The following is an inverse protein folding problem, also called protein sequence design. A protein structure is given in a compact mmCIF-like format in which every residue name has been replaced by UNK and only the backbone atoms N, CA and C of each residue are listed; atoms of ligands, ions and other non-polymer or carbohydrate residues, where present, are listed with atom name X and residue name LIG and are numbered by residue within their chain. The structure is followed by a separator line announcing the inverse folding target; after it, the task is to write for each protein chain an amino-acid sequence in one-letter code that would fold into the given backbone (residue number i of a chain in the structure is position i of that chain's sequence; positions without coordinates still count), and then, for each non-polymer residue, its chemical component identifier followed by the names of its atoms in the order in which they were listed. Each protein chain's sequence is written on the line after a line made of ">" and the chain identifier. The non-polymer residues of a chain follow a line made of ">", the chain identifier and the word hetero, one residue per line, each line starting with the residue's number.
data_IF_491092303912
#
_entry.id   IF_491092303912
#
_cell.length_a   1.000
_cell.length_b   1.000
_cell.length_c   1.000
_cell.angle_alpha   90.00
_cell.angle_beta   90.00
_cell.angle_gamma   90.00
#
_symmetry.space_group_name_H-M   'P 1'
#
loop_
_entity.id
_entity.type
_entity.pdbx_description
1 polymer ?
#
# COMPACT_ATOMS: atom_id res chain seq x y z
N UNK A 1 -13.11 59.55 13.19
CA UNK A 1 -12.17 58.80 13.02
C UNK A 1 -12.15 57.07 13.57
N UNK A 2 -13.12 56.55 12.46
CA UNK A 2 -13.79 55.26 13.68
C UNK A 2 -13.82 54.11 12.93
N UNK A 3 -13.91 54.11 11.47
CA UNK A 3 -14.32 52.76 10.90
C UNK A 3 -13.45 52.51 10.00
N UNK A 4 -12.30 53.14 9.80
CA UNK A 4 -11.20 53.05 8.39
C UNK A 4 -9.98 52.35 9.56
N UNK A 5 -9.89 52.64 10.50
CA UNK A 5 -8.76 52.39 11.52
C UNK A 5 -9.11 50.67 12.50
N UNK A 6 -10.57 50.33 12.35
CA UNK A 6 -10.98 49.03 12.38
C UNK A 6 -10.98 48.10 11.55
N UNK A 7 -11.06 48.38 10.35
CA UNK A 7 -10.92 47.55 8.75
C UNK A 7 -9.34 47.36 8.89
N UNK A 8 -8.65 48.10 9.19
CA UNK A 8 -7.47 48.29 9.11
C UNK A 8 -6.60 47.03 10.17
N UNK A 9 -6.43 47.50 10.92
CA UNK A 9 -6.22 46.50 12.46
C UNK A 9 -7.12 44.88 12.17
N UNK A 10 -8.28 44.59 11.95
CA UNK A 10 -8.65 43.17 11.26
C UNK A 10 -7.66 42.68 10.41
N UNK A 11 -7.60 43.70 9.27
CA UNK A 11 -6.65 43.16 8.01
C UNK A 11 -5.58 43.05 8.56
N UNK A 12 -4.79 43.94 9.67
CA UNK A 12 -3.04 43.37 9.34
C UNK A 12 -3.30 42.36 10.61
N UNK A 13 -4.10 42.10 11.65
CA UNK A 13 -4.39 40.65 12.60
C UNK A 13 -4.69 39.54 11.40
N UNK A 14 -5.79 39.46 10.57
CA UNK A 14 -5.49 38.31 9.27
C UNK A 14 -4.59 38.16 8.39
N UNK A 15 -3.79 39.14 8.15
CA UNK A 15 -2.97 39.61 7.53
C UNK A 15 -1.34 38.38 8.36
N UNK A 16 -1.20 39.21 9.85
CA UNK A 16 0.01 38.47 10.53
C UNK A 16 -0.85 36.95 10.98
N UNK A 17 -2.16 36.91 10.94
CA UNK A 17 -2.19 34.97 11.49
C UNK A 17 -2.42 34.29 9.88
N UNK A 18 -2.46 34.75 8.78
CA UNK A 18 -1.91 34.49 7.49
C UNK A 18 -0.49 33.95 7.73
N UNK A 19 -0.09 34.86 7.57
CA UNK A 19 1.83 35.06 7.85
C UNK A 19 2.32 33.81 8.54
N UNK A 20 1.32 34.23 9.81
CA UNK A 20 1.78 33.23 10.57
C UNK A 20 1.90 31.73 10.51
N UNK A 21 0.72 31.53 9.45
CA UNK A 21 -0.07 30.33 9.17
C UNK A 21 1.17 29.39 8.03
N UNK A 22 1.73 30.31 7.49
CA UNK A 22 2.00 29.92 6.08
C UNK A 22 3.75 30.04 6.82
N UNK A 23 4.24 31.14 7.87
CA UNK A 23 5.56 30.59 8.41
C UNK A 23 5.82 29.26 9.18
N UNK A 24 4.61 29.00 9.98
CA UNK A 24 4.45 27.67 10.43
C UNK A 24 4.13 26.77 9.55
N UNK A 25 3.94 26.57 8.25
CA UNK A 25 3.63 25.06 7.49
C UNK A 25 4.97 25.28 6.53
N UNK A 26 5.24 26.60 6.45
CA UNK A 26 7.05 26.31 5.60
C UNK A 26 7.79 26.41 6.42
N UNK A 27 7.98 26.33 7.75
CA UNK A 27 8.82 25.79 8.83
C UNK A 27 9.12 24.21 9.42
N UNK A 28 7.65 23.91 9.11
CA UNK A 28 6.74 22.37 9.24
C UNK A 28 7.55 21.71 7.95
N UNK A 29 7.32 22.35 6.57
CA UNK A 29 7.84 21.74 5.52
C UNK A 29 9.30 21.58 5.29
N UNK A 30 9.77 22.81 5.83
CA UNK A 30 11.16 22.55 6.13
C UNK A 30 11.75 21.80 7.69
N UNK A 31 11.24 21.44 8.27
CA UNK A 31 11.94 20.94 9.13
C UNK A 31 11.56 19.26 8.81
N UNK A 32 10.34 19.02 7.96
CA UNK A 32 10.14 18.08 7.42
C UNK A 32 11.24 17.41 6.66
N UNK A 33 11.21 18.57 5.33
CA UNK A 33 12.13 18.32 4.43
C UNK A 33 13.88 18.11 4.93
N UNK A 34 14.12 18.90 6.04
CA UNK A 34 15.76 18.93 6.71
C UNK A 34 15.14 17.40 7.94
N UNK A 35 14.71 16.92 8.27
CA UNK A 35 14.57 15.65 8.91
C UNK A 35 14.66 14.64 7.90
N UNK A 36 13.64 14.66 6.83
CA UNK A 36 14.32 13.42 5.60
C UNK A 36 15.40 13.65 4.80
N UNK A 37 15.75 15.09 4.86
CA UNK A 37 17.46 15.44 4.14
C UNK A 37 18.08 14.64 5.01
N UNK A 38 18.04 15.03 6.47
CA UNK A 38 19.29 14.15 7.55
C UNK A 38 19.38 13.14 7.48
N UNK A 39 17.76 12.12 7.53
CA UNK A 39 17.99 10.81 7.38
C UNK A 39 18.11 10.06 6.41
N UNK A 40 17.84 10.83 5.02
CA UNK A 40 18.31 10.75 4.03
C UNK A 40 19.96 10.54 3.50
N UNK A 41 20.51 11.56 4.29
CA UNK A 41 22.02 11.85 4.38
C UNK A 41 22.87 10.64 5.22
N UNK A 42 22.38 10.76 6.43
CA UNK A 42 22.39 9.46 7.34
C UNK A 42 22.30 7.88 6.31
N UNK A 43 21.28 8.21 5.61
CA UNK A 43 21.09 6.83 4.53
C UNK A 43 22.12 6.73 3.53
N UNK A 44 22.51 7.99 2.73
CA UNK A 44 23.60 8.10 1.55
C UNK A 44 24.71 7.48 2.05
N UNK A 45 25.74 8.01 3.88
CA UNK A 45 26.57 7.62 4.14
C UNK A 45 26.62 6.13 4.44
N UNK A 46 25.30 4.95 4.47
CA UNK A 46 25.06 4.15 5.15
C UNK A 46 25.31 3.23 3.76
N UNK A 47 24.39 3.77 2.60
CA UNK A 47 24.48 2.99 1.31
C UNK A 47 26.31 3.15 1.15
N UNK A 48 26.82 3.81 1.27
CA UNK A 48 28.45 3.97 0.71
C UNK A 48 29.36 3.21 1.60
N UNK A 49 28.85 2.93 3.10
CA UNK A 49 29.49 2.01 3.82
C UNK A 49 28.80 0.42 3.14
N UNK A 50 27.66 0.45 2.80
CA UNK A 50 27.32 -1.10 2.30
C UNK A 50 27.80 -1.51 1.06
N UNK A 51 27.80 -0.39 0.12
CA UNK A 51 28.71 -0.70 -1.24
C UNK A 51 30.19 -0.75 -1.03
N UNK A 52 30.95 -0.26 -0.11
CA UNK A 52 32.32 -0.67 0.30
C UNK A 52 32.41 -2.26 0.77
N UNK A 53 31.08 -2.42 1.71
CA UNK A 53 31.49 -3.51 2.34
C UNK A 53 30.84 -4.99 1.28
N UNK A 54 30.19 -4.45 0.23
CA UNK A 54 30.07 -5.81 -0.93
C UNK A 54 31.01 -5.82 -1.84
N UNK A 55 31.61 -4.84 -1.88
CA UNK A 55 32.86 -4.84 -2.62
C UNK A 55 34.14 -5.76 -1.85
N UNK A 56 34.36 -5.55 -0.92
CA UNK A 56 35.07 -6.84 0.29
C UNK A 56 34.88 -8.15 0.10
N UNK A 57 33.51 -8.72 -0.21
CA UNK A 57 33.09 -9.78 -0.66
C UNK A 57 33.30 -10.37 -2.13
N UNK A 58 33.89 -10.12 -3.19
CA UNK A 58 34.29 -11.05 -3.91
C UNK A 58 35.29 -12.02 -3.83
N UNK A 59 35.18 -13.39 -3.84
CA UNK A 59 35.99 -14.39 -3.33
C UNK A 59 36.68 -14.36 -4.39
N UNK A 60 38.08 -13.88 -3.75
CA UNK A 60 39.61 -14.52 -4.77
C UNK A 60 39.44 -16.20 -4.66
N UNK A 61 39.96 -16.61 -5.95
CA UNK A 61 39.97 -18.21 -6.12
C UNK A 61 41.12 -18.64 -5.62
N UNK A 62 41.36 -19.15 -4.16
CA UNK A 62 42.26 -20.38 -3.98
C UNK A 62 42.09 -21.59 -2.93
N UNK A 63 42.69 -22.19 -3.05
CA UNK A 63 42.02 -23.74 -2.40
C UNK A 63 42.45 -23.70 -1.02
N UNK A 64 41.98 -24.89 -0.31
CA UNK A 64 42.43 -26.16 0.47
C UNK A 64 42.32 -25.89 2.21
N UNK A 65 41.94 -27.09 2.16
CA UNK A 65 41.76 -27.71 3.62
C UNK A 65 41.36 -27.01 5.09
N UNK A 66 40.81 -27.97 5.61
CA UNK A 66 40.41 -28.12 7.06
C UNK A 66 39.13 -28.25 7.75
N UNK A 67 38.67 -29.79 7.48
CA UNK A 67 37.41 -30.35 8.05
C UNK A 67 38.12 -30.45 9.77
N UNK A 68 37.14 -29.99 10.51
CA UNK A 68 36.44 -30.47 11.98
C UNK A 68 35.47 -29.78 12.76
N UNK A 69 34.37 -29.61 12.97
CA UNK A 69 33.35 -29.40 13.86
C UNK A 69 31.54 -29.12 13.40
N UNK A 70 31.57 -30.59 12.67
CA UNK A 70 30.37 -30.95 12.66
C UNK A 70 30.21 -32.37 13.51
N UNK A 71 29.97 -32.73 14.74
CA UNK A 71 29.09 -33.53 15.73
C UNK A 71 29.28 -33.21 17.52
N UNK A 72 28.23 -32.58 17.25
CA UNK A 72 27.37 -32.55 19.12
C UNK A 72 25.72 -31.88 18.98
N UNK A 73 24.88 -32.50 19.86
CA UNK A 73 23.20 -31.99 20.08
C UNK A 73 22.70 -32.26 19.07
N UNK A 74 22.39 -33.56 18.94
CA UNK A 74 21.04 -34.19 18.83
C UNK A 74 20.69 -34.54 20.52
N UNK A 75 19.58 -34.15 21.09
CA UNK A 75 19.18 -34.71 22.07
C UNK A 75 17.18 -34.18 21.85
N UNK A 76 16.27 -35.66 21.59
CA UNK A 76 15.07 -35.11 21.34
C UNK A 76 14.65 -35.06 23.16
N UNK A 77 13.43 -34.17 23.09
CA UNK A 77 12.76 -33.63 24.15
C UNK A 77 11.21 -33.96 23.87
N UNK A 78 10.51 -34.57 24.55
CA UNK A 78 9.24 -34.68 23.96
C UNK A 78 8.71 -33.60 24.40
N UNK A 79 8.12 -32.84 23.55
CA UNK A 79 7.03 -31.73 24.15
C UNK A 79 5.57 -31.68 24.06
N UNK A 80 4.82 -31.50 25.52
CA UNK A 80 3.67 -31.36 25.86
C UNK A 80 3.43 -30.05 25.05
N UNK A 81 2.02 -29.84 24.77
CA UNK A 81 1.36 -28.86 23.87
C UNK A 81 1.48 -27.83 24.95
N UNK A 82 2.44 -26.37 24.55
CA UNK A 82 2.05 -25.03 24.86
C UNK A 82 1.21 -24.65 24.55
N UNK A 83 0.46 -23.89 25.46
CA UNK A 83 -0.40 -23.23 25.37
C UNK A 83 -0.31 -21.87 24.93
N UNK A 84 -0.92 -20.99 24.31
CA UNK A 84 -0.92 -19.55 22.91
C UNK A 84 -0.16 -18.74 23.69
N UNK A 85 0.06 -18.46 25.32
CA UNK A 85 0.62 -17.84 26.11
C UNK A 85 2.23 -17.76 25.68
N UNK A 86 2.63 -18.71 26.02
CA UNK A 86 4.26 -19.60 25.78
C UNK A 86 4.64 -19.53 24.30
N UNK A 87 3.72 -19.31 23.55
CA UNK A 87 4.18 -19.60 22.07
C UNK A 87 4.72 -18.37 21.55
N UNK A 88 4.19 -17.07 21.92
CA UNK A 88 4.11 -15.96 21.84
C UNK A 88 5.00 -15.13 22.13
N UNK A 89 5.20 -15.84 23.52
CA UNK A 89 6.30 -15.21 24.18
C UNK A 89 8.09 -15.56 23.77
N UNK A 90 7.91 -17.49 23.15
CA UNK A 90 9.22 -17.85 22.50
C UNK A 90 9.31 -17.10 21.16
N UNK A 91 8.55 -16.41 20.11
CA UNK A 91 8.63 -15.56 19.13
C UNK A 91 9.12 -14.53 19.71
N UNK A 92 9.04 -13.92 20.66
CA UNK A 92 9.53 -12.48 21.09
C UNK A 92 10.94 -12.40 21.55
N UNK A 93 11.40 -13.42 22.39
CA UNK A 93 12.39 -13.94 22.70
C UNK A 93 13.70 -14.48 21.88
N UNK A 94 13.17 -14.92 20.24
CA UNK A 94 13.46 -15.12 19.34
C UNK A 94 14.06 -13.92 18.50
N UNK A 95 13.09 -12.85 18.78
CA UNK A 95 13.08 -11.55 17.98
C UNK A 95 13.98 -10.98 18.24
N UNK A 96 14.59 -10.67 19.64
CA UNK A 96 15.41 -9.87 20.50
C UNK A 96 16.88 -10.17 19.57
N UNK A 97 16.99 -10.90 19.14
CA UNK A 97 18.22 -11.51 18.78
C UNK A 97 18.76 -11.02 17.37
N UNK A 98 17.79 -10.32 16.76
CA UNK A 98 18.32 -9.91 15.26
C UNK A 98 17.65 -8.01 15.32
N UNK A 99 17.29 -8.14 16.76
CA UNK A 99 17.67 -6.57 16.03
C UNK A 99 18.93 -5.66 16.24
N UNK A 100 18.81 -5.23 14.83
CA UNK A 100 20.17 -4.37 14.41
C UNK A 100 20.10 -3.14 15.04
N UNK A 101 21.50 -2.47 15.57
CA UNK A 101 21.29 -1.35 16.25
C UNK A 101 20.44 0.28 15.39
N UNK A 102 20.18 -0.18 14.08
CA UNK A 102 19.21 0.59 13.16
C UNK A 102 17.50 0.59 13.73
N UNK A 103 17.01 -0.74 13.71
CA UNK A 103 16.26 -1.09 13.85
C UNK A 103 15.54 -0.25 15.42
N UNK A 104 16.51 -1.08 16.26
CA UNK A 104 16.24 -0.36 17.87
C UNK A 104 16.37 1.35 17.71
N UNK A 105 17.01 2.18 17.22
CA UNK A 105 16.84 3.50 17.24
C UNK A 105 15.79 3.56 15.95
N UNK A 106 15.07 3.67 14.95
CA UNK A 106 13.71 3.85 14.42
C UNK A 106 12.32 3.37 15.12
N UNK A 107 12.86 2.70 16.02
CA UNK A 107 11.27 2.20 16.85
C UNK A 107 11.45 3.37 18.03
N UNK A 108 12.44 3.38 18.33
CA UNK A 108 12.54 4.27 19.54
C UNK A 108 11.73 5.39 19.63
N UNK A 109 11.61 6.19 18.31
CA UNK A 109 10.85 7.04 18.12
C UNK A 109 9.05 6.97 17.69
N UNK A 110 8.60 7.63 18.56
CA UNK A 110 7.48 7.87 18.73
C UNK A 110 6.13 8.17 17.36
N UNK A 111 6.87 6.94 16.53
CA UNK A 111 5.73 6.99 15.34
C UNK A 111 4.31 7.21 15.47
N UNK A 112 3.46 6.56 16.29
CA UNK A 112 2.31 6.58 16.73
C UNK A 112 2.00 8.14 17.46
N UNK A 113 2.39 8.23 18.26
CA UNK A 113 2.02 9.94 18.51
C UNK A 113 2.11 11.03 17.64
N UNK A 114 2.90 10.60 16.70
CA UNK A 114 3.61 11.75 15.54
C UNK A 114 2.22 11.43 14.32
N UNK A 115 2.06 10.39 14.37
CA UNK A 115 0.92 9.72 13.53
C UNK A 115 -0.21 10.35 13.45
N UNK A 116 -0.94 10.53 15.33
CA UNK A 116 -1.88 10.97 15.37
C UNK A 116 -1.84 12.68 15.23
N UNK A 117 -0.88 13.15 15.44
CA UNK A 117 -0.37 14.30 15.65
C UNK A 117 -0.68 15.33 14.23
N UNK A 118 -0.14 14.34 13.06
CA UNK A 118 0.17 14.73 11.87
C UNK A 118 -1.66 14.67 11.47
N UNK A 119 -1.88 13.87 11.71
CA UNK A 119 -3.78 13.09 11.49
C UNK A 119 -4.63 14.56 12.09
N UNK A 120 -4.08 15.19 12.95
CA UNK A 120 -4.76 16.44 13.86
C UNK A 120 -4.62 17.43 13.09
N UNK A 121 -3.15 17.80 12.66
CA UNK A 121 -2.85 18.69 11.89
C UNK A 121 -3.58 18.64 9.97
N UNK A 122 -3.80 17.28 9.73
CA UNK A 122 -4.30 17.36 8.16
C UNK A 122 -5.49 17.48 8.47
N UNK A 123 -6.10 17.60 9.19
CA UNK A 123 -7.61 17.68 9.88
C UNK A 123 -7.93 18.95 9.80
N UNK A 124 -7.24 20.34 9.73
CA UNK A 124 -7.36 21.96 9.81
C UNK A 124 -7.60 22.33 8.99
N UNK A 125 -8.63 23.46 8.90
CA UNK A 125 -8.81 23.59 7.52
C UNK A 125 -7.90 24.97 7.04
N UNK A 126 -7.91 24.98 6.00
CA UNK A 126 -6.30 25.67 5.24
C UNK A 126 -7.07 27.05 4.74
N UNK A 127 -6.98 27.67 5.43
CA UNK A 127 -7.16 29.31 5.04
C UNK A 127 -5.70 30.12 4.86
N UNK A 128 -6.19 31.41 4.17
CA UNK A 128 -7.45 31.60 3.18
C UNK A 128 -8.11 30.16 2.07
N UNK A 129 -8.82 30.43 1.21
CA UNK A 129 -9.00 28.96 0.82
C UNK A 129 -8.67 29.06 -0.55
N UNK A 130 -8.25 30.40 -0.88
CA UNK A 130 -7.05 30.57 -2.17
C UNK A 130 -5.78 30.49 -2.97
N UNK A 131 -5.48 29.69 -1.14
CA UNK A 131 -4.03 29.06 -0.71
C UNK A 131 -3.93 27.67 -1.19
N UNK A 132 -5.52 26.88 -0.98
CA UNK A 132 -5.91 25.22 -1.40
C UNK A 132 -5.18 24.86 -2.48
N UNK A 133 -5.91 25.45 -3.37
CA UNK A 133 -5.67 25.01 -4.54
C UNK A 133 -4.14 24.93 -5.36
N UNK A 134 -3.54 26.50 -5.02
CA UNK A 134 -1.99 25.98 -5.26
C UNK A 134 -1.18 25.01 -4.01
N UNK A 135 -1.68 24.85 -3.11
CA UNK A 135 -1.30 23.66 -1.50
C UNK A 135 -1.43 22.74 -2.52
N UNK A 136 -2.03 21.77 -2.93
CA UNK A 136 -2.75 20.23 -3.71
C UNK A 136 -1.90 20.13 -4.66
N UNK A 137 -1.80 21.49 -5.38
CA UNK A 137 -0.86 21.14 -7.07
C UNK A 137 0.03 20.83 -6.97
N UNK A 138 0.50 21.64 -5.70
CA UNK A 138 2.03 21.58 -5.31
C UNK A 138 2.27 20.30 -4.86
N UNK A 139 1.58 19.75 -4.10
CA UNK A 139 1.63 18.44 -3.16
C UNK A 139 1.81 17.31 -4.33
N UNK A 140 0.83 17.55 -5.48
CA UNK A 140 0.80 15.97 -6.42
C UNK A 140 1.65 16.22 -7.66
N UNK A 141 2.82 17.78 -7.68
CA UNK A 141 3.70 17.54 -8.34
C UNK A 141 4.75 17.41 -7.94
N UNK A 142 4.92 17.36 -6.63
CA UNK A 142 6.38 16.50 -5.80
C UNK A 142 5.69 14.95 -5.40
N UNK A 143 4.73 14.67 -5.72
CA UNK A 143 4.48 13.20 -5.09
C UNK A 143 3.49 12.43 -6.49
N UNK A 144 3.84 13.28 -7.67
CA UNK A 144 3.26 12.28 -9.00
C UNK A 144 1.95 11.91 -8.66
N UNK A 145 1.17 13.08 -8.16
CA UNK A 145 -0.68 12.83 -8.24
C UNK A 145 -0.99 13.15 -9.25
N UNK A 146 -2.55 12.62 -9.81
CA UNK A 146 -2.70 13.06 -11.47
C UNK A 146 -4.13 14.00 -10.50
N UNK A 147 -4.16 15.40 -10.88
CA UNK A 147 -5.30 16.24 -10.35
C UNK A 147 -6.30 16.58 -10.89
N UNK A 148 -6.39 15.83 -12.20
CA UNK A 148 -7.17 15.52 -13.32
C UNK A 148 -8.30 14.74 -13.04
N UNK A 149 -8.16 13.12 -12.16
CA UNK A 149 -8.50 12.50 -11.96
C UNK A 149 -9.60 12.91 -10.93
N UNK A 150 -8.87 13.86 -10.19
CA UNK A 150 -10.11 13.93 -8.64
C UNK A 150 -11.38 14.37 -9.14
N UNK A 151 -12.55 13.88 -8.20
CA UNK A 151 -13.51 14.61 -8.59
C UNK A 151 -14.40 15.85 -8.93
N UNK A 152 -13.33 16.69 -8.13
CA UNK A 152 -13.56 18.09 -8.71
C UNK A 152 -12.80 18.53 -9.40
N UNK A 153 -11.82 17.94 -10.34
CA UNK A 153 -11.27 18.65 -11.14
C UNK A 153 -9.45 19.07 -10.92
N UNK A 154 -8.69 19.64 -11.88
CA UNK A 154 -7.64 20.82 -11.06
C UNK A 154 -8.47 22.08 -11.05
N UNK A 155 -9.38 22.77 -11.61
CA UNK A 155 -10.00 23.57 -11.44
C UNK A 155 -10.67 24.55 -9.94
N UNK A 156 -10.71 23.60 -8.86
CA UNK A 156 -11.77 23.37 -7.82
C UNK A 156 -11.85 22.66 -6.65
N UNK A 157 -9.87 22.43 -6.97
CA UNK A 157 -9.37 22.21 -5.48
C UNK A 157 -9.37 22.34 -4.45
N UNK A 158 -9.94 23.87 -4.19
CA UNK A 158 -10.44 24.81 -3.40
C UNK A 158 -11.11 24.22 -2.33
N UNK A 159 -11.88 23.24 -3.06
CA UNK A 159 -13.37 22.49 -2.25
C UNK A 159 -12.68 21.51 -1.25
N UNK A 160 -11.68 21.09 -1.10
CA UNK A 160 -11.32 19.92 -0.02
C UNK A 160 -11.30 21.23 1.16
N UNK A 161 -11.86 21.29 2.05
CA UNK A 161 -11.20 22.14 3.33
C UNK A 161 -10.03 22.01 3.81
N UNK A 162 -9.55 20.81 4.38
CA UNK A 162 -8.38 20.48 4.80
C UNK A 162 -7.31 19.32 3.82
N UNK A 163 -6.02 18.87 4.15
CA UNK A 163 -5.08 18.23 3.16
C UNK A 163 -5.69 17.03 3.75
N UNK A 164 -6.29 16.43 4.79
CA UNK A 164 -6.92 15.03 5.24
C UNK A 164 -7.80 14.94 4.32
N UNK A 165 -9.24 15.62 3.78
CA UNK A 165 -9.88 15.26 2.92
C UNK A 165 -9.68 15.55 1.46
N UNK A 166 -8.50 16.43 1.11
CA UNK A 166 -7.80 16.30 -0.07
C UNK A 166 -6.76 14.91 -0.39
N UNK A 167 -5.97 14.27 0.36
CA UNK A 167 -5.71 13.03 0.41
C UNK A 167 -6.60 12.07 0.02
N UNK A 168 -7.82 11.68 1.04
CA UNK A 168 -8.77 10.74 0.45
C UNK A 168 -9.58 11.26 -0.16
N UNK A 169 -9.32 12.45 -1.61
CA UNK A 169 -10.33 12.80 -2.53
C UNK A 169 -11.05 11.35 -3.22
N UNK A 170 -11.99 11.45 -3.46
CA UNK A 170 -13.37 10.55 -4.90
C UNK A 170 -11.89 10.69 -6.24
N UNK A 171 -12.45 9.92 -6.57
CA UNK A 171 -12.16 10.19 -8.37
C UNK A 171 -13.31 10.25 -9.07
N UNK A 172 -13.29 11.04 -10.07
CA UNK A 172 -14.24 10.93 -11.22
C UNK A 172 -14.72 9.89 -11.70
N UNK A 173 -15.88 9.67 -11.83
CA UNK A 173 -16.40 8.22 -12.57
C UNK A 173 -16.00 7.87 -13.72
N UNK A 174 -15.77 6.30 -13.96
CA UNK A 174 -15.28 5.88 -15.45
C UNK A 174 -13.53 6.40 -15.17
N UNK A 175 -12.42 7.27 -14.50
CA UNK A 175 -11.10 6.76 -14.71
C UNK A 175 -10.56 5.95 -13.90
N UNK A 176 -11.16 4.94 -13.90
CA UNK A 176 -10.50 2.97 -13.15
C UNK A 176 -11.88 2.23 -13.41
N UNK A 177 -11.70 1.85 -14.78
CA UNK A 177 -12.97 0.83 -14.83
C UNK A 177 -12.40 -0.18 -14.28
N UNK A 178 -13.10 -1.53 -14.21
CA UNK A 178 -12.87 -2.80 -14.20
C UNK A 178 -13.15 -3.38 -15.46
N UNK A 179 -11.84 -4.27 -15.35
CA UNK A 179 -11.51 -5.33 -16.21
C UNK A 179 -12.79 -6.75 -15.63
N UNK A 180 -13.19 -6.88 -16.84
CA UNK A 180 -14.59 -8.33 -16.13
C UNK A 180 -13.64 -9.54 -16.69
N UNK A 181 -12.95 -9.77 -17.29
CA UNK A 181 -12.21 -11.05 -17.61
C UNK A 181 -11.36 -11.65 -16.63
N UNK A 182 -10.45 -10.21 -15.79
CA UNK A 182 -9.40 -10.81 -15.28
C UNK A 182 -10.51 -11.42 -13.58
N UNK A 183 -9.74 -12.27 -12.87
CA UNK A 183 -9.88 -13.38 -11.77
C UNK A 183 -10.22 -11.82 -10.87
N UNK A 184 -9.20 -11.46 -10.61
CA UNK A 184 -8.27 -10.49 -9.36
C UNK A 184 -7.81 -9.31 -10.57
N UNK A 185 -8.53 -8.47 -9.63
CA UNK A 185 -7.79 -6.93 -10.04
C UNK A 185 -7.25 -6.17 -8.94
N UNK A 186 -6.36 -5.00 -9.45
CA UNK A 186 -5.77 -4.57 -8.33
C UNK A 186 -6.63 -3.64 -7.28
N UNK A 187 -6.62 -3.77 -6.06
CA UNK A 187 -7.29 -3.37 -5.48
C UNK A 187 -7.06 -1.72 -4.79
N UNK A 188 -5.90 -1.24 -4.99
CA UNK A 188 -5.50 0.31 -4.95
C UNK A 188 -4.77 0.56 -5.89
N UNK A 189 -5.09 2.03 -6.27
CA UNK A 189 -3.46 2.62 -6.90
C UNK A 189 -2.24 2.22 -6.24
N UNK A 190 -1.15 2.02 -6.92
CA UNK A 190 0.23 2.05 -6.44
C UNK A 190 1.50 1.64 -7.19
N UNK A 191 2.63 1.18 -6.42
CA UNK A 191 3.08 0.29 -7.44
C UNK A 191 3.55 -1.13 -6.70
N UNK A 192 3.59 -1.74 -7.66
CA UNK A 192 4.02 -3.16 -6.88
C UNK A 192 5.05 -3.38 -6.50
N UNK A 193 5.15 -3.70 -5.33
CA UNK A 193 6.60 -3.80 -4.45
C UNK A 193 7.12 -5.32 -4.64
N UNK A 194 6.62 -6.39 -4.71
CA UNK A 194 7.04 -7.92 -5.10
C UNK A 194 5.73 -8.36 -5.26
N UNK A 195 5.36 -9.95 -6.07
CA UNK A 195 4.45 -10.19 -6.42
C UNK A 195 4.60 -11.39 -6.65
N UNK A 196 3.93 -12.68 -6.78
CA UNK A 196 4.39 -14.35 -6.96
C UNK A 196 3.71 -15.16 -6.65
N UNK A 197 4.35 -16.75 -6.81
CA UNK A 197 3.72 -17.83 -6.25
C UNK A 197 4.44 -18.28 -4.52
N UNK A 198 3.74 -18.29 -3.66
CA UNK A 198 4.35 -18.42 -2.58
C UNK A 198 4.76 -19.83 -2.40
N UNK A 199 6.15 -19.86 -2.69
CA UNK A 199 7.22 -20.84 -3.30
C UNK A 199 6.92 -21.93 -2.68
N UNK A 200 6.77 -22.49 -1.03
CA UNK A 200 6.50 -23.77 -0.36
C UNK A 200 5.00 -23.95 0.08
N UNK A 201 4.34 -24.37 0.28
CA UNK A 201 3.21 -24.93 0.96
C UNK A 201 3.82 -25.04 2.38
N UNK A 202 5.34 -25.30 2.87
CA UNK A 202 5.97 -25.81 3.84
C UNK A 202 6.30 -24.58 4.79
N UNK A 203 6.95 -23.45 3.73
CA UNK A 203 7.41 -22.41 4.31
C UNK A 203 6.45 -21.13 4.15
N UNK A 204 5.45 -21.12 3.69
CA UNK A 204 4.15 -20.02 3.59
C UNK A 204 5.03 -18.59 3.63
N UNK A 205 6.02 -19.08 2.35
CA UNK A 205 7.29 -17.42 2.33
C UNK A 205 6.41 -16.50 1.49
N UNK A 206 6.57 -15.24 1.46
CA UNK A 206 6.46 -14.17 0.45
C UNK A 206 8.06 -13.33 0.52
N UNK A 207 8.60 -13.16 -0.94
CA UNK A 207 9.60 -12.20 -0.79
C UNK A 207 9.08 -10.78 -1.24
N UNK A 208 9.34 -9.73 -0.07
CA UNK A 208 9.00 -8.51 -0.72
C UNK A 208 10.81 -8.11 -0.48
N UNK A 209 10.92 -7.47 -2.11
CA UNK A 209 12.02 -6.73 -1.79
C UNK A 209 13.39 -7.25 -1.52
N UNK A 210 13.59 -8.84 -1.52
CA UNK A 210 14.08 -9.87 -1.17
C UNK A 210 13.95 -10.32 0.06
N UNK A 211 13.44 -9.59 0.84
CA UNK A 211 12.95 -10.20 2.46
C UNK A 211 12.02 -11.00 2.46
N UNK A 212 11.62 -12.15 3.07
CA UNK A 212 11.18 -13.52 3.14
C UNK A 212 10.26 -13.06 4.59
N UNK A 213 9.22 -13.18 3.70
CA UNK A 213 8.03 -13.14 5.28
C UNK A 213 7.26 -14.38 5.01
N UNK A 214 6.88 -14.81 6.55
CA UNK A 214 5.49 -16.06 6.59
C UNK A 214 4.54 -15.79 6.50
N UNK A 215 3.33 -16.45 5.64
CA UNK A 215 2.05 -16.18 6.04
C UNK A 215 1.61 -16.30 7.39
N UNK A 216 2.15 -16.98 7.93
CA UNK A 216 1.73 -17.30 9.37
C UNK A 216 2.17 -16.30 10.42
N UNK A 217 3.19 -15.34 10.53
CA UNK A 217 3.20 -14.55 10.69
C UNK A 217 2.67 -13.28 10.20
N UNK A 218 2.59 -12.96 9.08
CA UNK A 218 1.67 -12.09 8.68
C UNK A 218 0.11 -12.30 8.90
N UNK A 219 -0.39 -13.14 8.79
CA UNK A 219 -1.55 -13.19 9.03
C UNK A 219 -2.23 -13.99 11.05
N UNK A 220 -0.96 -14.20 11.85
CA UNK A 220 -0.95 -15.11 12.77
C UNK A 220 -1.72 -16.30 13.35
N UNK A 221 -1.85 -16.71 12.29
CA UNK A 221 -2.10 -18.31 11.62
C UNK A 221 -1.53 -19.19 13.13
N UNK A 222 -2.48 -19.61 13.35
CA UNK A 222 -2.33 -20.86 14.41
C UNK A 222 -1.59 -22.29 13.58
N UNK A 223 -0.80 -23.15 14.22
CA UNK A 223 -0.44 -24.54 13.21
C UNK A 223 -1.15 -25.15 12.71
N UNK A 224 -2.76 -25.43 13.24
CA UNK A 224 -4.18 -25.79 12.69
C UNK A 224 -4.20 -25.38 11.36
N UNK A 225 -4.32 -23.79 11.44
CA UNK A 225 -5.03 -22.85 10.35
C UNK A 225 -3.66 -22.96 8.88
N UNK A 226 -2.35 -23.16 9.61
CA UNK A 226 -1.20 -23.40 8.31
C UNK A 226 -1.50 -24.62 8.09
N UNK A 227 -1.80 -26.01 8.94
CA UNK A 227 -1.95 -27.67 8.43
C UNK A 227 -3.31 -27.35 7.54
N UNK A 228 -4.24 -26.61 7.41
CA UNK A 228 -5.67 -26.78 6.80
C UNK A 228 -5.46 -25.92 5.32
N UNK A 229 -4.47 -25.48 5.49
CA UNK A 229 -3.93 -24.63 4.08
C UNK A 229 -2.98 -25.66 3.79
N UNK A 230 -2.19 -26.35 4.04
CA UNK A 230 -1.07 -27.00 3.27
C UNK A 230 -1.76 -28.56 3.09
N UNK A 231 -3.09 -29.01 3.70
CA UNK A 231 -3.85 -29.82 3.65
C UNK A 231 -4.79 -30.22 2.39
N UNK A 232 -4.94 -29.07 1.74
CA UNK A 232 -5.61 -28.59 0.58
C UNK A 232 -4.78 -28.95 -0.73
N UNK A 233 -4.97 -30.19 -1.27
CA UNK A 233 -5.06 -31.23 -2.04
C UNK A 233 -5.83 -30.48 -3.43
N UNK A 234 -4.92 -29.05 -3.85
CA UNK A 234 -6.18 -28.54 -4.70
C UNK A 234 -5.39 -28.33 -5.51
N UNK A 235 -6.09 -27.56 -7.00
CA UNK A 235 -5.22 -27.68 -8.41
C UNK A 235 -4.76 -26.33 -8.17
N UNK A 236 -5.33 -25.42 -7.44
CA UNK A 236 -5.11 -23.98 -6.82
C UNK A 236 -3.76 -23.91 -6.27
N UNK A 237 -2.66 -23.21 -6.89
CA UNK A 237 -1.91 -22.73 -5.96
C UNK A 237 -1.94 -21.13 -5.12
N UNK A 238 -1.15 -20.99 -4.20
CA UNK A 238 -0.88 -19.48 -3.39
C UNK A 238 -0.41 -18.54 -3.95
N UNK A 239 -0.87 -17.63 -4.39
CA UNK A 239 -0.15 -16.30 -4.65
C UNK A 239 -0.38 -15.07 -3.82
N UNK A 240 0.61 -14.01 -3.95
CA UNK A 240 0.54 -13.21 -3.30
C UNK A 240 1.08 -11.74 -4.39
N UNK A 241 0.08 -10.36 -3.66
CA UNK A 241 0.95 -9.53 -4.53
C UNK A 241 0.97 -8.43 -2.95
N UNK A 242 2.07 -7.50 -2.92
CA UNK A 242 2.45 -6.86 -2.02
C UNK A 242 2.35 -4.98 -2.96
N UNK A 243 1.51 -4.23 -2.94
CA UNK A 243 1.51 -2.82 -3.36
C UNK A 243 1.89 -1.80 -2.37
N UNK A 244 2.33 -1.08 -2.68
CA UNK A 244 2.58 0.32 -1.62
C UNK A 244 2.06 1.43 -2.82
N UNK A 245 1.34 1.92 -1.82
CA UNK A 245 0.40 3.21 -2.18
C UNK A 245 1.85 4.69 -1.81
N UNK A 246 1.43 5.25 -2.85
CA UNK A 246 2.59 6.62 -3.26
C UNK A 246 1.75 7.79 -2.27
N UNK A 247 2.26 8.99 -1.54
CA UNK A 247 1.53 10.20 -1.25
C UNK A 247 1.02 10.29 -2.23
N UNK A 248 0.84 10.71 -3.27
CA UNK A 248 0.11 11.28 -3.96
C UNK A 248 -1.34 10.30 -4.97
N UNK A 249 -0.54 8.82 -4.97
CA UNK A 249 -1.85 7.90 -5.46
C UNK A 249 -3.92 8.21 -4.81
N UNK A 250 -4.42 7.74 -5.06
CA UNK A 250 -6.05 7.37 -4.69
C UNK A 250 -5.56 6.43 -3.26
N UNK A 251 -6.23 7.02 -2.62
CA UNK A 251 -5.96 5.93 -1.12
C UNK A 251 -6.74 5.22 -0.49
N UNK A 252 -8.37 5.14 -1.46
CA UNK A 252 -9.23 4.17 -1.22
C UNK A 252 -8.63 3.33 -1.58
N UNK A 253 -9.30 1.62 -1.08
CA UNK A 253 -8.89 0.57 -1.68
C UNK A 253 -10.27 0.04 -1.59
N UNK A 254 -10.33 -1.36 -3.21
CA UNK A 254 -11.72 -1.83 -3.27
C UNK A 254 -11.26 -3.32 -3.19
N UNK A 255 -12.16 -4.18 -3.44
CA UNK A 255 -12.93 -5.48 -3.63
C UNK A 255 -11.75 -5.88 -4.16
N UNK A 256 -10.82 -6.68 -4.64
CA UNK A 256 -10.04 -6.93 -5.76
C UNK A 256 -10.48 -8.04 -6.72
N UNK A 257 -11.97 -8.98 -5.96
CA UNK A 257 -12.85 -9.96 -6.59
C UNK A 257 -14.31 -10.15 -6.25
N UNK A 258 -14.99 -10.89 -6.19
CA UNK A 258 -16.12 -10.78 -5.91
C UNK A 258 -15.83 -12.31 -4.85
N UNK A 259 -15.94 -11.68 -3.90
CA UNK A 259 -15.57 -12.51 -2.36
C UNK A 259 -16.66 -12.40 -1.00
N UNK A 260 -16.57 -12.97 -0.12
CA UNK A 260 -17.50 -12.74 1.02
C UNK A 260 -16.18 -13.11 2.16
N UNK A 261 -15.99 -12.37 3.29
CA UNK A 261 -15.56 -11.93 4.27
C UNK A 261 -16.27 -12.97 5.44
N UNK A 262 -14.98 -13.23 5.92
CA UNK A 262 -15.37 -14.11 7.40
C UNK A 262 -14.85 -14.30 8.50
N UNK A 263 -13.71 -13.46 8.55
CA UNK A 263 -12.87 -13.04 9.69
C UNK A 263 -12.07 -12.03 9.31
N UNK A 264 -11.92 -10.95 10.36
CA UNK A 264 -10.83 -9.84 10.58
C UNK A 264 -10.19 -9.97 11.82
N UNK A 265 -8.65 -9.93 11.38
CA UNK A 265 -7.43 -10.00 12.50
C UNK A 265 -7.05 -8.56 12.45
N UNK A 266 -6.94 -8.07 13.80
CA UNK A 266 -6.39 -6.88 14.09
C UNK A 266 -5.12 -7.15 14.70
N UNK A 267 -3.89 -6.92 14.22
CA UNK A 267 -2.23 -7.23 14.85
C UNK A 267 -1.80 -5.70 15.03
N UNK A 268 -2.09 -5.22 16.46
CA UNK A 268 -1.35 -4.08 16.82
C UNK A 268 -0.20 -4.04 16.55
N UNK A 269 0.75 -2.60 16.30
CA UNK A 269 2.34 -2.72 15.84
C UNK A 269 2.67 -1.49 15.93
N UNK A 270 4.09 -1.25 15.10
CA UNK A 270 4.66 -0.14 15.08
C UNK A 270 3.98 0.70 14.12
N UNK A 271 4.37 1.77 13.66
CA UNK A 271 3.97 2.68 12.34
C UNK A 271 5.09 3.28 11.53
N UNK A 272 5.80 2.56 11.53
CA UNK A 272 7.07 2.45 10.22
C UNK A 272 6.74 2.98 9.03
N UNK A 273 7.60 3.64 8.15
CA UNK A 273 7.39 4.17 6.96
C UNK A 273 7.58 2.74 6.29
N UNK A 274 6.61 2.32 5.36
CA UNK A 274 6.69 1.76 4.27
C UNK A 274 6.83 1.71 2.93
N UNK A 275 8.11 2.43 2.49
CA UNK A 275 8.81 2.67 1.35
C UNK A 275 9.69 1.75 1.24
N UNK A 276 9.52 1.45 -0.20
CA UNK A 276 10.59 0.47 -0.35
C UNK A 276 11.93 0.35 0.29
N UNK A 277 12.76 1.71 0.41
CA UNK A 277 13.94 1.70 1.20
C UNK A 277 14.13 1.66 2.35
N UNK A 278 12.79 1.74 2.90
CA UNK A 278 12.89 0.96 4.49
C UNK A 278 12.30 -0.53 4.68
N UNK A 279 11.14 -0.64 3.65
CA UNK A 279 11.55 -2.42 3.51
C UNK A 279 12.67 -3.17 3.43
N UNK A 280 13.69 -2.62 2.72
CA UNK A 280 14.83 -3.23 2.43
C UNK A 280 15.48 -2.97 3.78
N UNK A 281 15.38 -2.18 4.04
CA UNK A 281 16.42 -1.66 5.46
C UNK A 281 16.41 -2.01 6.81
N UNK A 282 14.74 -2.15 6.85
CA UNK A 282 14.26 -3.14 8.30
C UNK A 282 13.38 -4.12 7.74
N UNK A 283 14.55 -5.32 8.41
CA UNK A 283 14.03 -6.66 8.08
C UNK A 283 12.56 -6.78 8.69
N UNK A 284 11.40 -7.25 8.08
CA UNK A 284 10.65 -7.87 9.06
C UNK A 284 9.45 -6.61 9.21
N UNK A 285 9.48 -5.60 8.46
CA UNK A 285 9.06 -3.85 8.50
C UNK A 285 7.26 -4.33 9.03
N UNK A 286 7.10 -4.69 8.00
CA UNK A 286 5.10 -4.94 7.27
C UNK A 286 4.80 -6.16 8.51
N UNK A 287 5.56 -6.85 9.48
CA UNK A 287 5.31 -7.71 10.58
C UNK A 287 5.38 -6.91 11.67
N UNK A 288 6.27 -6.08 12.14
CA UNK A 288 6.44 -5.26 13.19
C UNK A 288 5.22 -4.18 13.18
N UNK A 289 4.80 -3.50 11.71
CA UNK A 289 3.74 -2.77 11.84
C UNK A 289 1.80 -3.33 11.85
N UNK A 290 1.76 -2.37 12.90
CA UNK A 290 0.00 -2.68 12.93
C UNK A 290 -0.53 -3.04 11.49
N UNK A 291 -1.70 -3.85 11.47
CA UNK A 291 -1.76 -4.14 10.04
C UNK A 291 -2.99 -4.64 10.62
N UNK A 292 -4.35 -4.70 9.50
CA UNK A 292 -5.53 -5.60 9.42
C UNK A 292 -5.62 -6.59 8.28
N UNK A 293 -6.03 -7.67 8.55
CA UNK A 293 -6.30 -8.62 7.34
C UNK A 293 -7.96 -8.82 7.54
N UNK A 294 -8.13 -9.12 6.57
CA UNK A 294 -9.53 -9.80 6.06
C UNK A 294 -9.92 -10.78 5.46
N UNK A 295 -9.99 -12.04 6.10
CA UNK A 295 -10.16 -13.32 5.48
C UNK A 295 -11.36 -13.97 4.42
N UNK A 296 -11.41 -14.39 3.78
CA UNK A 296 -12.44 -15.38 3.18
C UNK A 296 -12.33 -15.81 2.21
N UNK A 297 -13.50 -16.18 0.94
CA UNK A 297 -13.64 -16.75 0.32
C UNK A 297 -14.03 -16.41 -1.15
N UNK A 298 -13.22 -16.48 -2.20
CA UNK A 298 -13.35 -16.04 -3.61
C UNK A 298 -13.73 -17.86 -4.74
N UNK A 299 -13.99 -17.28 -5.36
CA UNK A 299 -14.33 -18.23 -6.44
C UNK A 299 -13.27 -19.34 -6.50
N UNK A 300 -11.86 -19.47 -6.45
CA UNK A 300 -10.93 -20.05 -6.52
C UNK A 300 -10.11 -20.53 -4.85
N UNK A 301 -11.16 -20.24 -4.19
CA UNK A 301 -10.86 -20.56 -2.69
C UNK A 301 -10.73 -19.24 -1.66
N UNK A 302 -9.33 -19.68 -0.88
CA UNK A 302 -8.94 -18.58 -0.32
C UNK A 302 -8.90 -17.12 -0.61
N UNK A 303 -8.98 -15.63 -0.11
CA UNK A 303 -8.53 -14.65 -0.21
C UNK A 303 -8.29 -13.92 0.79
N UNK A 304 -7.09 -13.20 1.03
CA UNK A 304 -7.06 -12.56 1.94
C UNK A 304 -6.64 -10.46 1.36
N UNK A 305 -7.07 -9.91 2.25
CA UNK A 305 -6.59 -8.39 2.04
C UNK A 305 -6.03 -7.74 3.24
N UNK A 306 -4.87 -7.54 3.13
CA UNK A 306 -3.84 -7.22 4.33
C UNK A 306 -3.66 -5.62 4.33
N UNK A 307 -4.16 -4.79 4.85
CA UNK A 307 -3.61 -3.50 5.28
C UNK A 307 -3.00 -3.05 6.23
N UNK A 308 -1.74 -2.35 5.95
CA UNK A 308 -0.61 -2.36 6.76
C UNK A 308 -0.46 -0.77 6.83
N UNK A 309 -0.48 -0.24 8.32
CA UNK A 309 -0.17 1.17 8.56
C UNK A 309 0.52 1.28 8.85
N UNK A 310 1.05 2.90 8.43
CA UNK A 310 2.42 3.36 8.18
C UNK A 310 2.71 4.69 9.26
N UNK A 311 3.69 5.48 8.84
CA UNK A 311 4.03 6.60 9.38
C UNK A 311 3.38 7.43 8.87
N UNK A 312 3.02 8.90 9.64
CA UNK A 312 1.77 9.63 9.58
C UNK A 312 0.43 9.29 9.62
N UNK A 313 0.50 7.71 9.30
CA UNK A 313 -0.98 7.03 8.98
C UNK A 313 -1.24 5.69 9.68
N UNK A 314 -1.64 5.80 10.90
CA UNK A 314 -1.94 4.50 11.56
C UNK A 314 -3.56 4.29 10.84
N UNK A 315 -3.76 5.26 10.88
CA UNK A 315 -5.59 5.20 11.03
C UNK A 315 -6.35 4.72 9.28
N UNK A 316 -6.69 3.17 9.10
CA UNK A 316 -7.29 2.12 8.75
C UNK A 316 -8.79 2.28 8.39
N UNK A 317 -9.74 2.97 7.39
CA UNK A 317 -10.84 2.87 7.63
C UNK A 317 -11.50 1.59 6.62
N UNK A 318 -12.28 0.56 7.17
CA UNK A 318 -12.90 -0.08 6.38
C UNK A 318 -14.45 0.27 6.52
N UNK A 319 -15.60 0.42 5.25
CA UNK A 319 -16.42 1.14 5.01
C UNK A 319 -17.89 0.02 5.89
N UNK A 320 -17.62 -1.06 5.91
CA UNK A 320 -18.59 -2.19 6.56
C UNK A 320 -18.44 -2.51 7.93
N UNK A 321 -17.01 -2.36 8.25
CA UNK A 321 -16.66 -2.74 9.44
C UNK A 321 -16.30 -1.69 10.36
N UNK A 322 -17.38 -0.89 11.05
CA UNK A 322 -17.31 0.10 12.34
C UNK A 322 -16.47 -0.23 13.58
N UNK A 323 -16.54 -1.50 13.57
CA UNK A 323 -15.76 -1.79 15.27
C UNK A 323 -14.61 -1.62 15.30
N UNK A 324 -13.72 -1.67 13.54
CA UNK A 324 -12.57 -1.77 13.95
C UNK A 324 -12.49 0.12 13.99
N UNK A 325 -10.76 0.26 15.01
CA UNK A 325 -10.40 1.02 15.57
C UNK A 325 -8.54 0.81 15.42
N UNK A 326 -8.31 1.43 14.28
CA UNK A 326 -6.44 1.65 14.74
C UNK A 326 -6.29 3.12 14.93
N UNK A 327 -4.63 3.01 14.54
CA UNK A 327 -4.12 4.08 15.54
C UNK A 327 -4.44 4.39 16.90
N UNK A 328 -4.43 3.60 17.36
CA UNK A 328 -5.07 3.83 18.72
C UNK A 328 -4.02 3.77 20.30
N UNK A 329 -3.97 4.95 20.77
CA UNK A 329 -2.83 4.66 21.69
C UNK A 329 -3.09 3.19 22.75
N UNK A 330 -1.58 2.77 22.55
CA UNK A 330 -1.26 1.06 23.52
C UNK A 330 -1.26 1.86 24.82
N UNK A 331 -1.91 1.38 25.65
CA UNK A 331 -2.04 1.35 27.22
C UNK A 331 -0.40 0.77 27.69
N UNK A 332 0.22 -0.25 26.88
CA UNK A 332 1.02 -1.16 26.66
C UNK A 332 1.36 -1.36 25.91
N UNK A 333 2.96 -1.64 25.33
CA UNK A 333 3.62 -2.00 24.47
C UNK A 333 3.52 -3.25 23.85
N UNK A 334 2.53 -3.76 24.42
CA UNK A 334 1.95 -5.66 23.81
C UNK A 334 1.32 -5.34 22.98
N UNK A 335 1.90 -6.44 22.04
CA UNK A 335 1.65 -7.37 20.42
C UNK A 335 0.09 -7.45 21.10
N UNK A 336 -0.76 -7.19 20.41
CA UNK A 336 -2.33 -7.98 20.49
C UNK A 336 -3.02 -8.06 19.31
N UNK A 337 -3.53 -9.12 19.52
CA UNK A 337 -3.89 -9.74 17.76
C UNK A 337 -5.53 -9.83 18.62
N UNK A 338 -6.69 -9.22 17.82
CA UNK A 338 -7.97 -9.15 18.08
C UNK A 338 -8.67 -10.21 16.77
N UNK A 339 -9.27 -11.08 17.17
CA UNK A 339 -9.48 -11.71 15.64
C UNK A 339 -11.16 -11.50 16.08
N UNK A 340 -12.27 -11.20 14.94
CA UNK A 340 -13.61 -10.90 14.92
C UNK A 340 -14.11 -11.76 13.53
N UNK A 341 -15.01 -12.69 13.78
CA UNK A 341 -15.53 -13.37 13.28
C UNK A 341 -16.91 -13.03 12.62
N UNK A 342 -17.25 -12.88 11.13
CA UNK A 342 -18.43 -12.30 10.73
C UNK A 342 -19.24 -13.55 10.22
N UNK A 343 -20.49 -13.58 10.36
CA UNK A 343 -21.63 -14.00 9.42
C UNK A 343 -21.36 -13.59 8.18
N UNK A 344 -21.63 -15.00 7.06
CA UNK A 344 -21.62 -14.75 5.74
C UNK A 344 -22.78 -14.17 5.82
N UNK A 345 -23.48 -13.03 5.52
CA UNK A 345 -24.74 -11.95 5.18
C UNK A 345 -24.02 -11.08 3.70
N UNK A 346 -25.21 -10.52 3.63
CA UNK A 346 -24.50 -9.89 2.19
C UNK A 346 -24.40 -8.18 2.54
N UNK A 347 -23.91 -8.13 3.92
CA UNK A 347 -22.78 -6.95 4.51
C UNK A 347 -21.31 -7.29 4.46
N UNK A 348 -21.08 -8.82 4.39
CA UNK A 348 -20.10 -9.25 4.50
C UNK A 348 -19.43 -9.92 3.20
N UNK A 349 -20.32 -9.88 1.97
CA UNK A 349 -20.29 -10.41 0.58
C UNK A 349 -19.66 -8.62 -0.42
N UNK A 350 -18.60 -8.67 -1.01
CA UNK A 350 -18.24 -7.90 -1.83
C UNK A 350 -18.21 -8.06 -3.29
N UNK A 351 -18.74 -7.66 -4.22
CA UNK A 351 -18.33 -7.80 -5.88
C UNK A 351 -16.98 -6.88 -6.26
N UNK A 352 -16.20 -7.97 -7.29
CA UNK A 352 -15.14 -7.24 -7.94
C UNK A 352 -14.91 -5.29 -8.42
N UNK A 353 -14.11 -4.94 -7.63
CA UNK A 353 -13.94 -3.02 -7.62
C UNK A 353 -14.92 -2.61 -6.83
N UNK A 354 -15.95 -3.45 -5.68
CA UNK A 354 -16.92 -2.56 -4.93
C UNK A 354 -15.76 -1.63 -4.10
N UNK A 355 -16.26 -0.64 -3.74
CA UNK A 355 -15.48 0.36 -2.91
C UNK A 355 -15.48 -0.79 -1.33
N UNK A 356 -14.12 -0.52 -0.44
CA UNK A 356 -13.85 -1.64 1.03
C UNK A 356 -13.38 -0.71 1.98
N UNK A 357 -12.53 0.26 1.87
CA UNK A 357 -12.50 1.37 2.79
C UNK A 357 -11.15 1.95 2.14
N UNK A 358 -10.81 2.74 3.31
CA UNK A 358 -9.55 3.63 2.42
C UNK A 358 -8.22 4.11 4.34
N UNK A 359 -7.30 4.51 3.33
CA UNK A 359 -6.03 5.12 4.77
C UNK A 359 -6.33 6.34 4.49
N UNK A 360 -5.97 6.81 5.73
CA UNK A 360 -5.97 8.45 5.39
C UNK A 360 -4.66 9.63 5.39
N UNK A 361 -3.42 8.19 4.96
CA UNK A 361 -2.45 9.05 4.50
C UNK A 361 -1.51 7.14 3.92
N UNK A 362 -0.87 7.54 3.59
CA UNK A 362 -0.15 6.53 2.89
C UNK A 362 0.49 4.77 3.25
N UNK A 363 0.50 4.40 3.01
CA UNK A 363 0.64 2.77 2.98
C UNK A 363 0.78 1.35 2.19
N UNK A 364 0.35 0.41 2.98
CA UNK A 364 0.76 -0.87 1.73
C UNK A 364 -0.35 -2.16 2.15
N UNK A 365 -0.90 -2.96 0.86
CA UNK A 365 -1.39 -3.51 0.85
C UNK A 365 -0.76 -4.83 0.52
N UNK A 366 -1.21 -6.11 1.14
CA UNK A 366 -0.58 -7.24 0.99
C UNK A 366 -1.76 -8.32 1.08
N UNK A 367 -1.83 -8.60 -0.69
CA UNK A 367 -3.14 -9.21 -0.81
C UNK A 367 -2.29 -11.08 -1.08
N UNK A 368 -3.11 -11.83 -1.05
CA UNK A 368 -3.00 -13.25 -0.97
C UNK A 368 -4.05 -14.08 -1.17
N UNK A 369 -4.04 -15.14 -1.95
CA UNK A 369 -5.01 -15.76 -2.68
C UNK A 369 -4.91 -16.82 -3.24
N UNK A 370 -5.61 -17.96 -3.55
CA UNK A 370 -5.47 -19.26 -4.02
C UNK A 370 -6.02 -18.93 -5.64
N UNK A 371 -5.05 -19.23 -6.64
CA UNK A 371 -6.05 -19.38 -8.18
C UNK A 371 -5.16 -20.82 -9.12
N UNK A 372 -5.74 -21.15 -9.93
CA UNK A 372 -5.04 -21.80 -10.71
C UNK A 372 -3.46 -21.49 -10.95
N UNK A 373 -2.89 -23.19 -10.92
CA UNK A 373 -1.81 -23.26 -11.36
C UNK A 373 -0.77 -22.34 -12.14
N UNK A 374 -2.03 -22.39 -13.27
CA UNK A 374 -1.33 -21.27 -14.34
C UNK A 374 -1.30 -19.64 -14.86
N UNK A 375 -1.98 -19.52 -13.29
CA UNK A 375 -2.19 -17.64 -13.19
C UNK A 375 -0.60 -17.38 -13.56
N UNK A 376 -0.78 -16.43 -14.05
CA UNK A 376 -0.34 -15.40 -14.49
C UNK A 376 -0.41 -13.74 -14.15
N UNK A 377 0.31 -13.03 -13.44
CA UNK A 377 0.27 -11.71 -13.16
C UNK A 377 0.71 -11.28 -14.46
N UNK A 378 -0.52 -9.95 -14.50
CA UNK A 378 -0.09 -8.84 -15.43
C UNK A 378 0.50 -8.01 -15.54
N UNK A 379 1.27 -8.37 -14.41
CA UNK A 379 2.33 -6.98 -13.35
C UNK A 379 3.30 -7.59 -12.72
N UNK A 380 4.71 -7.12 -13.14
CA UNK A 380 5.72 -7.31 -12.29
C UNK A 380 5.83 -6.44 -11.02
N UNK A 381 7.34 -6.92 -10.27
CA UNK A 381 7.80 -5.69 -9.65
C UNK A 381 8.30 -4.49 -10.01
N UNK A 382 7.61 -3.48 -9.54
CA UNK A 382 8.30 -1.50 -10.08
C UNK A 382 7.02 -1.41 -11.07
N UNK A 383 5.80 -2.10 -11.42
CA UNK A 383 4.66 -1.31 -12.11
C UNK A 383 4.11 -0.70 -11.35
N UNK A 384 3.84 0.55 -11.73
CA UNK A 384 2.79 1.18 -11.49
C UNK A 384 1.40 0.58 -11.60
N UNK A 385 0.39 0.65 -10.29
CA UNK A 385 -0.72 -0.24 -11.06
C UNK A 385 -1.74 0.68 -10.52
N UNK A 386 -3.12 0.73 -10.68
CA UNK A 386 -4.81 1.58 -10.42
C UNK A 386 -5.11 0.84 -10.37
N UNK A 387 -6.35 0.72 -9.71
CA UNK A 387 -7.35 0.21 -8.81
C UNK A 387 -8.49 0.51 -9.84
N UNK A 388 -9.09 -0.81 -9.84
CA UNK A 388 -10.32 -1.15 -10.45
C UNK A 388 -12.18 -1.05 -9.67
N UNK A 389 -12.21 0.51 -9.92
CA UNK A 389 -13.56 0.50 -9.13
C UNK A 389 -14.91 0.14 -10.06
N UNK A 390 -16.07 -0.03 -9.02
CA UNK A 390 -17.34 -0.83 -9.81
C UNK A 390 -17.69 0.41 -10.43
N UNK A 391 -18.76 -0.22 -11.71
CA UNK A 391 -19.78 1.08 -12.03
C UNK A 391 -20.84 -0.20 -12.43
N UNK A 392 -21.82 0.30 -11.96
CA UNK A 392 -23.15 -0.48 -12.37
C UNK A 392 -23.99 0.11 -13.57
N UNK A 393 -23.21 -1.51 -14.36
CA UNK A 393 -24.02 -1.49 -15.84
C UNK A 393 -23.61 -0.26 -17.04
N UNK A 394 -22.69 -0.63 -17.89
CA UNK A 394 -23.41 -0.58 -19.48
C UNK A 394 -21.67 -1.51 -19.62
N UNK A 395 -22.10 -2.38 -20.39
CA UNK A 395 -21.15 -2.89 -21.58
C UNK A 395 -21.25 -1.39 -22.46
N UNK A 396 -20.23 -0.85 -22.50
CA UNK A 396 -19.72 -0.06 -23.69
C UNK A 396 -19.37 -0.61 -24.92
N UNK A 397 -20.25 -1.70 -25.39
CA UNK A 397 -20.33 -1.82 -26.73
C UNK A 397 -20.07 0.02 -28.05
N UNK A 398 -18.47 -0.14 -28.87
CA UNK A 398 -18.82 1.28 -29.14
C UNK A 398 -19.11 0.67 -30.46
N UNK A 399 -20.31 1.08 -31.31
CA UNK A 399 -20.11 0.58 -32.89
C UNK A 399 -19.00 1.32 -33.66
N UNK A 400 -18.36 0.49 -34.57
CA UNK A 400 -17.45 0.54 -35.32
C UNK A 400 -17.77 2.07 -36.14
N UNK A 401 -16.68 3.09 -35.27
CA UNK A 401 -17.08 4.64 -36.02
C UNK A 401 -17.12 5.58 -34.50
N UNK A 402 -17.81 5.06 -33.39
CA UNK A 402 -18.63 5.54 -32.48
C UNK A 402 -17.52 6.53 -31.81
N UNK A 403 -17.81 7.79 -31.66
CA UNK A 403 -16.91 8.60 -31.39
C UNK A 403 -16.66 8.54 -29.62
N UNK A 404 -15.69 7.72 -28.66
CA UNK A 404 -15.48 7.67 -27.25
C UNK A 404 -14.55 8.71 -26.94
N UNK A 405 -13.79 9.35 -27.60
CA UNK A 405 -12.60 10.54 -26.66
C UNK A 405 -12.59 11.58 -27.98
N UNK A 406 -12.01 12.86 -27.21
CA UNK A 406 -11.40 13.76 -27.73
C UNK A 406 -10.21 14.05 -27.72
N UNK A 407 -9.27 14.48 -28.58
CA UNK A 407 -7.87 15.09 -28.02
C UNK A 407 -7.95 16.35 -28.10
N UNK A 408 -7.28 17.15 -27.48
CA UNK A 408 -7.80 18.85 -27.31
C UNK A 408 -6.21 19.54 -27.77
N UNK A 409 -5.02 18.59 -28.11
CA UNK A 409 -4.02 18.66 -29.08
C UNK A 409 -3.03 17.76 -29.29
N UNK A 410 -2.55 17.67 -30.37
CA UNK A 410 -1.13 16.67 -30.68
C UNK A 410 -1.38 15.51 -30.11
N UNK A 411 -1.73 14.23 -30.67
CA UNK A 411 -2.38 12.88 -29.90
C UNK A 411 -1.44 11.82 -30.51
N UNK A 412 -0.97 10.72 -29.87
CA UNK A 412 -0.54 9.45 -30.29
C UNK A 412 -1.64 8.24 -29.50
N UNK A 413 -2.45 7.65 -30.51
CA UNK A 413 -2.95 6.49 -30.35
C UNK A 413 -2.65 5.26 -30.14
N UNK A 414 -2.32 4.42 -29.39
CA UNK A 414 -1.62 2.95 -29.50
C UNK A 414 -2.47 1.92 -29.24
N UNK A 415 -2.69 1.15 -30.89
CA UNK A 415 -4.02 -0.17 -30.53
C UNK A 415 -3.31 -0.94 -30.48
N UNK A 416 -3.82 -2.46 -29.62
CA UNK A 416 -3.55 -3.42 -29.48
C UNK A 416 -4.29 -3.99 -29.10
N UNK A 417 -4.29 -5.14 -30.33
CA UNK A 417 -5.80 -5.85 -30.54
C UNK A 417 -4.67 -6.98 -30.33
N UNK A 418 -5.83 -8.67 -29.99
CA UNK A 418 -5.55 -9.88 -30.73
C UNK A 418 -6.21 -9.85 -32.25
N UNK A 419 -5.30 -10.44 -32.94
CA UNK A 419 -5.61 -10.82 -34.14
C UNK A 419 -5.04 -12.22 -34.95
N UNK A 420 -5.50 -12.77 -36.09
CA UNK A 420 -5.30 -14.11 -36.70
C UNK A 420 -3.97 -13.70 -37.27
N UNK A 421 -3.41 -15.11 -37.48
CA UNK A 421 -1.42 -14.77 -38.37
C UNK A 421 -2.16 -14.12 -39.57
N UNK A 422 -3.23 -14.26 -40.31
CA UNK A 422 -3.45 -13.55 -41.80
C UNK A 422 -3.47 -11.90 -41.48
N UNK A 423 -3.70 -11.26 -40.28
CA UNK A 423 -3.92 -10.30 -40.35
C UNK A 423 -2.45 -9.49 -41.03
N UNK A 424 -3.08 -8.28 -41.52
CA UNK A 424 -1.87 -7.42 -42.28
C UNK A 424 -2.38 -5.71 -41.82
N UNK A 425 -1.85 -5.06 -41.42
CA UNK A 425 -1.95 -3.39 -41.42
C UNK A 425 -1.71 -3.44 -42.69
N UNK A 426 -2.96 -2.21 -42.99
CA UNK A 426 -3.32 -1.62 -44.30
C UNK A 426 -2.31 -0.24 -44.42
N UNK A 427 -1.91 0.50 -43.39
CA UNK A 427 -1.28 1.66 -43.48
C UNK A 427 0.11 1.53 -42.75
N UNK A 428 1.53 1.92 -43.67
CA UNK A 428 2.58 1.65 -43.20
C UNK A 428 3.14 2.91 -42.54
N UNK A 429 4.57 2.44 -41.93
CA UNK A 429 5.03 3.94 -41.29
C UNK A 429 5.23 5.32 -42.49
N UNK A 430 4.76 6.01 -41.62
CA UNK A 430 4.87 7.59 -42.42
C UNK A 430 3.33 7.46 -43.00
N UNK A 431 2.69 7.05 -43.18
CA UNK A 431 1.53 7.14 -43.71
C UNK A 431 0.34 7.80 -43.34
N UNK A 432 -0.50 9.05 -43.97
CA UNK A 432 -1.59 9.79 -43.07
C UNK A 432 -2.80 9.03 -43.16
N UNK A 433 -3.43 8.65 -42.23
CA UNK A 433 -4.65 8.22 -42.42
C UNK A 433 -5.68 8.88 -41.72
N UNK A 434 -6.97 8.46 -42.31
CA UNK A 434 -8.12 9.32 -41.64
C UNK A 434 -9.27 8.27 -40.81
N UNK A 435 -10.06 9.12 -39.84
CA UNK A 435 -10.83 8.64 -39.12
C UNK A 435 -11.99 7.61 -40.10
N UNK A 436 -12.08 6.53 -40.15
CA UNK A 436 -12.60 5.53 -40.16
C UNK A 436 -12.01 4.63 -41.62
N UNK A 437 -10.79 5.11 -42.17
CA UNK A 437 -10.00 4.01 -43.06
C UNK A 437 -9.67 2.75 -42.40
N UNK A 438 -9.10 1.79 -43.59
CA UNK A 438 -8.68 0.58 -42.99
C UNK A 438 -7.84 0.35 -42.09
N UNK A 439 -7.57 0.10 -41.29
CA UNK A 439 -5.76 -0.66 -40.21
C UNK A 439 -5.63 -1.54 -41.08
#
# INVERSE_FOLDING_TARGET
>A
MTETNSLRYWSALIFSSVVSIIVALAIIGLSWYLLWKFVLIRFGVIRALFQLNNNDQQPSSTSTTGSRQQQQVQRRQHIRPLTSYHYVRSIHIQRESLCTSNEAWYRSLPMRETSRFWSSLFSVNIYPRSLRSPFYKYFCRMFDGDINECEHGPDNLGYYANFGEFFRRNLKEGVRPIDRESAIVSPCDGEVLANGLVTSVEQLNIVVKGIPYTIKDLFQFDQSEVERLQSKQSESSLFYACIYLNPGNYHHFHSPAKWKISERRHITGELMSVRPEFIIWIPNLLLLNERVVYLGQYKHGLMTQTMIGATNVGSIDVYFDKTLKTNQKLDDYTFRIWKEKFQPTQETSFDKGEAFGEFKLGSCIVLVFEAPSTYHFAHQAGDKIRAQGFQPTQETSFDKGEAFGEFKLGSCIVLVFEAPSTFQFVPHSGDKIRVGEKL
#
